data_IF_207818296403
#
_entry.id   IF_207818296403
#
_cell.length_a   1.000
_cell.length_b   1.000
_cell.length_c   1.000
_cell.angle_alpha   90.00
_cell.angle_beta   90.00
_cell.angle_gamma   90.00
#
_symmetry.space_group_name_H-M   'P 1'
#
loop_
_entity.id
_entity.type
_entity.pdbx_description
1 polymer ?
#
# COMPACT_ATOMS: atom_id res chain seq x y z
N UNK A 1 17.26 -41.28 52.72
CA UNK A 1 18.25 -40.30 52.84
C UNK A 1 19.02 -40.62 51.14
N UNK A 2 19.06 -39.27 50.39
CA UNK A 2 19.79 -37.96 50.38
C UNK A 2 21.20 -38.53 50.21
N UNK A 3 21.74 -37.93 49.00
CA UNK A 3 22.06 -36.36 48.44
C UNK A 3 21.98 -36.60 46.70
N UNK A 4 21.70 -35.89 45.60
CA UNK A 4 21.96 -34.01 45.97
C UNK A 4 22.55 -33.73 44.67
N UNK A 5 22.67 -32.72 43.88
CA UNK A 5 23.58 -31.59 43.08
C UNK A 5 24.08 -32.76 41.51
N UNK A 6 23.50 -32.00 40.53
CA UNK A 6 22.98 -31.02 40.46
C UNK A 6 23.42 -29.88 39.67
N UNK A 7 23.89 -29.22 37.73
CA UNK A 7 23.60 -28.30 37.52
C UNK A 7 23.46 -28.22 35.87
N UNK A 8 22.37 -28.15 35.12
CA UNK A 8 21.89 -28.26 34.29
C UNK A 8 21.94 -26.79 33.69
N UNK A 9 22.32 -25.58 32.86
CA UNK A 9 21.99 -24.34 32.62
C UNK A 9 21.29 -24.29 31.68
N UNK A 10 19.62 -23.98 32.06
CA UNK A 10 18.71 -23.69 31.13
C UNK A 10 18.53 -21.98 31.12
N UNK A 11 19.18 -21.66 29.35
CA UNK A 11 19.24 -20.14 30.02
C UNK A 11 17.39 -20.12 29.27
N UNK A 12 16.59 -19.49 30.18
CA UNK A 12 15.17 -19.19 29.68
C UNK A 12 15.10 -17.81 29.38
N UNK A 13 14.61 -17.03 27.99
CA UNK A 13 14.76 -15.88 28.08
C UNK A 13 13.35 -15.58 29.05
N UNK A 14 13.61 -14.39 29.95
CA UNK A 14 12.54 -14.33 30.25
C UNK A 14 11.98 -13.12 29.78
N UNK A 15 10.43 -13.49 28.79
CA UNK A 15 10.02 -12.04 28.32
C UNK A 15 8.38 -11.72 29.63
N UNK A 16 8.05 -11.33 30.22
CA UNK A 16 7.34 -11.05 30.89
C UNK A 16 5.74 -10.40 29.65
N UNK A 17 5.11 -11.92 29.49
CA UNK A 17 3.92 -11.49 28.70
C UNK A 17 2.75 -11.57 29.83
N UNK A 18 1.86 -10.68 29.18
CA UNK A 18 0.54 -10.14 30.30
C UNK A 18 0.38 -9.48 30.86
N UNK A 19 0.29 -7.83 30.61
CA UNK A 19 -0.46 -6.85 30.78
C UNK A 19 -0.04 -5.86 29.85
N UNK A 20 -0.36 -5.74 28.64
CA UNK A 20 -0.34 -4.51 27.67
C UNK A 20 -1.79 -4.45 27.16
N UNK A 21 -2.86 -5.44 26.79
CA UNK A 21 -4.00 -4.90 25.83
C UNK A 21 -4.71 -4.09 25.85
N UNK A 22 -5.01 -3.53 27.38
CA UNK A 22 -6.04 -2.54 27.88
C UNK A 22 -4.79 -0.93 28.17
N UNK A 23 -3.72 -1.11 28.00
CA UNK A 23 -3.15 0.32 28.31
C UNK A 23 -2.78 0.84 26.68
N UNK A 24 -3.01 0.02 25.60
CA UNK A 24 -2.65 0.64 24.39
C UNK A 24 -3.61 1.09 23.93
N UNK A 25 -5.42 0.90 24.27
CA UNK A 25 -6.20 1.44 24.02
C UNK A 25 -6.11 2.80 24.13
N UNK A 26 -6.08 2.76 25.42
CA UNK A 26 -6.06 3.96 26.55
C UNK A 26 -5.54 4.82 25.97
N UNK A 27 -3.71 4.97 25.52
CA UNK A 27 -3.17 5.59 24.98
C UNK A 27 -3.15 5.80 23.34
N UNK A 28 -4.16 5.27 22.95
CA UNK A 28 -4.72 5.38 21.55
C UNK A 28 -5.22 6.85 21.53
N UNK A 29 -6.58 6.80 22.42
CA UNK A 29 -7.49 8.02 22.35
C UNK A 29 -6.69 9.33 23.24
N UNK A 30 -5.85 8.88 23.99
CA UNK A 30 -5.40 10.25 24.39
C UNK A 30 -4.61 10.61 23.57
N UNK A 31 -3.83 9.94 22.99
CA UNK A 31 -2.53 10.13 21.80
C UNK A 31 -3.71 10.91 20.38
N UNK A 32 -5.17 10.53 20.33
CA UNK A 32 -6.13 11.21 19.35
C UNK A 32 -6.33 12.42 19.81
N UNK A 33 -6.61 12.30 20.99
CA UNK A 33 -7.05 13.96 21.70
C UNK A 33 -6.18 14.98 21.81
N UNK A 34 -4.82 14.44 21.39
CA UNK A 34 -3.80 15.39 21.52
C UNK A 34 -3.39 15.87 20.08
N UNK A 35 -3.85 15.04 19.13
CA UNK A 35 -3.40 15.51 17.99
C UNK A 35 -4.28 15.77 17.12
N UNK A 36 -5.69 16.01 17.70
CA UNK A 36 -6.88 16.57 17.34
C UNK A 36 -6.62 18.57 17.56
N UNK A 37 -5.70 18.58 18.92
CA UNK A 37 -5.62 20.25 19.33
C UNK A 37 -4.32 20.78 18.20
N UNK A 38 -3.60 19.88 17.03
CA UNK A 38 -2.66 20.64 16.26
C UNK A 38 -3.19 20.02 14.79
N UNK A 39 -4.41 20.05 14.33
CA UNK A 39 -5.01 20.07 13.11
C UNK A 39 -5.79 20.78 12.92
N UNK A 40 -6.79 21.51 13.80
CA UNK A 40 -7.93 21.99 13.90
C UNK A 40 -8.01 23.14 12.84
N UNK A 41 -7.96 23.17 11.82
CA UNK A 41 -7.70 24.36 10.64
C UNK A 41 -7.63 23.74 9.35
N UNK A 42 -7.99 22.94 9.19
CA UNK A 42 -8.16 21.87 7.26
C UNK A 42 -9.51 21.96 7.18
N UNK A 43 -10.48 22.61 6.72
CA UNK A 43 -11.65 22.70 6.02
C UNK A 43 -11.55 21.87 5.05
N UNK A 44 -12.62 20.74 4.98
CA UNK A 44 -12.74 19.68 4.12
C UNK A 44 -12.15 19.96 2.67
N UNK A 45 -11.31 19.43 2.16
CA UNK A 45 -10.64 20.06 1.11
C UNK A 45 -11.91 19.17 -0.23
N UNK A 46 -12.28 20.44 -0.60
CA UNK A 46 -12.99 20.12 -1.82
C UNK A 46 -12.23 19.27 -2.97
N UNK A 47 -12.82 17.96 -3.30
CA UNK A 47 -12.25 16.87 -3.90
C UNK A 47 -11.55 17.88 -5.32
N UNK A 48 -10.72 16.93 -6.11
CA UNK A 48 -10.33 17.99 -7.18
C UNK A 48 -10.65 16.79 -8.05
N UNK A 49 -10.87 17.57 -9.47
CA UNK A 49 -10.60 17.14 -10.74
C UNK A 49 -9.41 17.64 -12.02
N UNK A 50 -8.53 16.87 -12.52
CA UNK A 50 -7.52 17.33 -13.24
C UNK A 50 -7.59 17.26 -14.47
N UNK A 51 -7.34 17.77 -15.82
CA UNK A 51 -6.91 16.91 -16.94
C UNK A 51 -6.17 16.19 -17.09
N UNK A 52 -6.29 15.14 -17.81
CA UNK A 52 -4.68 14.37 -17.87
C UNK A 52 -3.64 14.76 -18.43
N UNK A 53 -3.53 15.78 -19.24
CA UNK A 53 -2.88 16.42 -19.31
C UNK A 53 -1.98 17.75 -18.72
N UNK A 54 -2.64 17.89 -17.68
CA UNK A 54 -1.93 19.19 -16.72
C UNK A 54 -0.90 17.78 -15.90
N UNK A 55 -1.14 16.54 -15.69
CA UNK A 55 -0.70 15.74 -14.70
C UNK A 55 -0.01 15.04 -15.75
N UNK A 56 0.58 15.47 -17.27
CA UNK A 56 1.37 14.50 -17.97
C UNK A 56 0.71 13.37 -18.38
N UNK A 57 -0.22 12.99 -18.56
CA UNK A 57 -0.89 11.51 -18.47
C UNK A 57 -1.24 11.35 -20.04
N UNK A 58 -0.70 10.62 -20.89
CA UNK A 58 -0.86 10.18 -22.32
C UNK A 58 -1.96 9.31 -22.20
N UNK A 59 -2.56 8.91 -23.43
CA UNK A 59 -2.84 7.53 -23.34
C UNK A 59 -2.15 6.08 -24.04
N UNK A 60 -1.09 6.85 -24.55
CA UNK A 60 0.52 6.42 -24.87
C UNK A 60 1.39 5.22 -24.17
N UNK A 61 0.78 5.81 -22.44
CA UNK A 61 1.51 5.21 -21.37
C UNK A 61 0.58 4.03 -21.24
N UNK A 62 -0.54 3.79 -21.65
CA UNK A 62 -1.18 2.66 -21.10
C UNK A 62 -0.98 1.49 -21.60
N UNK A 63 -0.72 0.46 -21.21
CA UNK A 63 -0.05 -0.75 -21.58
C UNK A 63 -1.14 -1.24 -22.92
N UNK A 64 -1.33 -2.33 -24.51
CA UNK A 64 -1.56 -2.51 -24.97
C UNK A 64 -3.00 -3.49 -24.98
N UNK A 65 -2.67 -4.46 -23.64
CA UNK A 65 -3.10 -5.24 -23.53
C UNK A 65 -4.55 -4.58 -22.31
N UNK A 66 -4.34 -3.57 -21.45
CA UNK A 66 -4.99 -2.99 -21.20
C UNK A 66 -6.20 -2.08 -21.65
N UNK A 67 -5.46 -1.44 -23.09
CA UNK A 67 -6.37 -0.46 -23.84
C UNK A 67 -7.32 -1.53 -24.45
N UNK A 68 -6.83 -2.99 -24.53
CA UNK A 68 -8.01 -3.83 -25.15
C UNK A 68 -9.16 -4.13 -24.16
N UNK A 69 -8.78 -4.28 -22.73
CA UNK A 69 -9.74 -4.36 -21.92
C UNK A 69 -10.53 -3.28 -21.58
N UNK A 70 -10.26 -2.01 -21.52
CA UNK A 70 -10.83 -0.56 -21.42
C UNK A 70 -11.66 -0.60 -22.10
N UNK A 71 -11.26 -1.16 -23.62
CA UNK A 71 -12.08 -0.79 -24.65
C UNK A 71 -12.78 -1.46 -24.91
N UNK A 72 -12.83 -2.93 -24.71
CA UNK A 72 -14.27 -4.05 -24.50
C UNK A 72 -15.03 -3.94 -23.58
N UNK A 73 -14.72 -3.09 -22.33
CA UNK A 73 -15.79 -2.59 -21.14
C UNK A 73 -16.73 -1.43 -21.73
N UNK A 74 -15.74 -0.53 -22.67
CA UNK A 74 -16.24 0.69 -22.88
C UNK A 74 -17.01 0.41 -24.03
N UNK A 75 -16.99 -0.25 -24.65
CA UNK A 75 -18.03 -0.66 -26.03
C UNK A 75 -19.40 -1.36 -25.45
N UNK A 76 -19.14 -1.30 -24.32
CA UNK A 76 -20.85 -2.28 -23.67
C UNK A 76 -21.30 -0.99 -22.84
N UNK A 77 -20.78 -0.41 -23.23
CA UNK A 77 -21.30 0.74 -22.32
C UNK A 77 -21.15 1.02 -20.91
N UNK A 78 -20.14 0.70 -20.58
CA UNK A 78 -19.63 0.16 -18.80
C UNK A 78 -18.65 1.78 -18.75
N UNK A 79 -18.41 1.89 -17.52
CA UNK A 79 -18.01 3.03 -17.31
C UNK A 79 -16.58 2.47 -16.44
N UNK A 80 -15.35 2.44 -16.99
CA UNK A 80 -13.86 2.08 -16.82
C UNK A 80 -12.67 3.29 -16.02
N UNK A 81 -12.51 3.02 -15.49
CA UNK A 81 -11.34 3.54 -14.67
C UNK A 81 -10.32 3.01 -14.26
N UNK A 82 -8.62 3.58 -14.63
CA UNK A 82 -7.59 2.99 -14.02
C UNK A 82 -7.46 3.52 -12.85
N UNK A 83 -7.14 2.75 -11.51
CA UNK A 83 -6.59 3.34 -10.35
C UNK A 83 -5.41 2.71 -9.46
N UNK A 84 -5.26 3.14 -8.35
CA UNK A 84 -4.43 2.80 -7.32
C UNK A 84 -2.89 2.86 -7.84
N UNK A 85 -1.84 1.65 -7.97
CA UNK A 85 -0.57 2.34 -7.89
C UNK A 85 -0.19 3.21 -9.61
N UNK A 86 -1.03 2.11 -10.58
CA UNK A 86 -0.78 2.86 -11.87
C UNK A 86 -1.14 4.41 -12.32
N UNK A 87 -2.10 5.06 -11.57
CA UNK A 87 -2.16 6.16 -12.11
C UNK A 87 -1.12 6.95 -11.21
N UNK A 88 -1.22 6.97 -9.84
CA UNK A 88 0.65 7.62 -9.22
C UNK A 88 1.27 7.34 -9.75
N UNK A 89 1.47 6.46 -10.61
CA UNK A 89 3.26 6.15 -11.34
C UNK A 89 3.06 6.64 -12.65
N UNK A 90 1.91 6.59 -13.42
CA UNK A 90 1.85 7.71 -14.86
C UNK A 90 2.19 9.25 -14.10
N UNK A 91 1.32 9.67 -13.38
CA UNK A 91 1.82 11.30 -13.01
C UNK A 91 2.91 11.18 -12.28
N UNK A 92 3.88 10.40 -12.33
CA UNK A 92 5.74 10.65 -11.71
C UNK A 92 6.61 10.24 -13.22
N UNK A 93 5.71 10.08 -14.35
CA UNK A 93 6.10 9.18 -15.82
C UNK A 93 7.02 8.11 -15.34
N UNK A 94 6.71 7.57 -14.26
CA UNK A 94 7.22 5.81 -13.83
C UNK A 94 6.63 4.78 -15.07
N UNK A 95 7.22 3.44 -15.12
CA UNK A 95 6.45 2.55 -15.33
C UNK A 95 5.55 1.98 -14.17
N UNK A 96 4.27 1.45 -14.24
CA UNK A 96 3.41 1.22 -13.69
C UNK A 96 3.74 -0.60 -13.76
N UNK A 97 3.85 -1.03 -12.74
CA UNK A 97 4.17 -2.79 -12.51
C UNK A 97 2.76 -2.91 -12.90
N UNK A 98 1.96 -2.73 -12.82
CA UNK A 98 0.71 -3.75 -13.16
C UNK A 98 -0.80 -2.57 -13.17
N UNK A 99 -1.17 -2.25 -14.49
CA UNK A 99 -2.88 -1.83 -14.33
C UNK A 99 -3.95 -2.30 -13.88
N UNK A 100 -4.58 -1.87 -13.05
CA UNK A 100 -5.88 -2.49 -12.49
C UNK A 100 -6.91 -0.99 -12.93
N UNK A 101 -8.04 -2.06 -13.11
CA UNK A 101 -9.15 -0.97 -13.48
C UNK A 101 -10.38 -1.53 -12.72
N UNK A 102 -11.14 -0.66 -12.60
CA UNK A 102 -12.65 -0.80 -12.25
C UNK A 102 -13.60 -0.38 -13.01
N UNK A 103 -14.71 -0.89 -12.68
CA UNK A 103 -15.62 -1.32 -13.51
C UNK A 103 -16.70 -0.79 -13.04
N UNK A 104 -17.95 -0.17 -13.71
CA UNK A 104 -19.16 -0.51 -13.54
C UNK A 104 -20.10 -1.41 -13.86
N UNK A 105 -19.52 -2.51 -14.44
CA UNK A 105 -20.03 -3.75 -14.67
C UNK A 105 -20.07 -5.01 -13.57
N UNK A 106 -20.51 -5.36 -13.26
CA UNK A 106 -20.41 -6.73 -12.62
C UNK A 106 -19.15 -7.77 -12.99
N UNK A 107 -19.15 -8.92 -12.17
CA UNK A 107 -17.83 -9.67 -12.51
C UNK A 107 -18.49 -10.49 -13.42
N UNK A 108 -19.67 -10.44 -13.57
CA UNK A 108 -20.32 -11.68 -14.40
C UNK A 108 -20.37 -11.22 -15.97
N UNK A 109 -20.67 -9.81 -15.60
CA UNK A 109 -20.61 -9.20 -17.24
C UNK A 109 -19.23 -9.36 -17.86
N UNK A 110 -18.26 -8.31 -16.66
CA UNK A 110 -17.02 -8.76 -17.36
C UNK A 110 -16.65 -10.19 -17.80
N UNK A 111 -16.55 -11.11 -17.23
CA UNK A 111 -16.38 -12.78 -17.69
C UNK A 111 -17.03 -12.97 -19.14
N UNK A 112 -18.69 -12.48 -19.16
CA UNK A 112 -19.28 -12.55 -20.70
C UNK A 112 -18.91 -11.98 -21.82
N UNK A 113 -18.14 -10.67 -21.32
CA UNK A 113 -17.44 -9.87 -22.48
C UNK A 113 -16.15 -10.22 -22.81
N UNK A 114 -15.32 -11.04 -21.92
CA UNK A 114 -13.60 -11.36 -22.30
C UNK A 114 -14.10 -13.40 -22.46
N UNK A 115 -14.20 -13.89 -23.22
CA UNK A 115 -13.55 -15.18 -23.48
C UNK A 115 -12.52 -16.03 -22.53
N UNK A 116 -11.64 -15.15 -22.04
CA UNK A 116 -10.41 -15.42 -21.12
C UNK A 116 -10.29 -14.58 -20.73
N UNK A 117 -11.15 -14.89 -19.40
CA UNK A 117 -11.60 -13.96 -17.88
C UNK A 117 -11.83 -15.28 -17.01
N UNK A 118 -10.89 -14.92 -15.76
CA UNK A 118 -11.07 -15.97 -14.52
C UNK A 118 -11.89 -15.05 -13.19
N UNK A 119 -12.58 -15.50 -12.58
CA UNK A 119 -13.21 -14.50 -11.02
C UNK A 119 -12.38 -15.12 -10.43
N UNK A 120 -10.85 -14.34 -9.63
CA UNK A 120 -9.98 -15.04 -8.38
C UNK A 120 -10.50 -13.94 -7.38
N UNK A 121 -10.14 -15.25 -5.96
CA UNK A 121 -10.51 -14.46 -4.82
C UNK A 121 -11.81 -14.40 -4.29
N UNK A 122 -11.99 -15.04 -2.94
CA UNK A 122 -12.87 -15.37 -2.57
C UNK A 122 -13.71 -14.61 -0.88
N UNK A 123 -12.94 -13.62 -1.08
CA UNK A 123 -13.08 -12.39 -0.03
C UNK A 123 -13.16 -11.59 -0.88
N UNK A 124 -12.38 -11.38 -1.93
CA UNK A 124 -12.31 -9.90 -2.11
C UNK A 124 -12.17 -10.59 -4.10
N UNK A 125 -13.45 -10.71 -4.77
CA UNK A 125 -13.38 -11.68 -6.22
C UNK A 125 -13.08 -10.36 -6.55
N UNK A 126 -12.22 -10.77 -7.55
CA UNK A 126 -11.53 -9.58 -9.21
C UNK A 126 -11.57 -10.76 -10.50
N UNK A 127 -11.62 -10.03 -11.47
CA UNK A 127 -11.52 -10.45 -12.67
C UNK A 127 -10.19 -10.61 -13.64
N UNK A 128 -9.62 -11.61 -13.52
CA UNK A 128 -8.07 -11.67 -14.24
C UNK A 128 -8.81 -11.83 -15.59
N UNK A 129 -8.44 -10.99 -16.55
CA UNK A 129 -8.26 -10.79 -18.12
C UNK A 129 -7.34 -11.23 -18.57
N UNK A 130 -7.28 -12.16 -19.15
CA UNK A 130 -5.88 -12.75 -20.27
C UNK A 130 -5.99 -12.12 -21.36
N UNK A 131 -5.35 -11.22 -21.83
CA UNK A 131 -5.10 -10.74 -22.99
C UNK A 131 -3.25 -11.11 -23.62
N UNK A 132 -3.17 -11.51 -24.60
CA UNK A 132 -1.76 -12.07 -25.02
C UNK A 132 -1.37 -12.92 -24.16
N UNK A 133 -0.02 -12.40 -23.45
CA UNK A 133 0.72 -13.05 -21.92
C UNK A 133 0.56 -12.67 -21.06
N UNK A 134 -0.39 -11.52 -20.58
CA UNK A 134 -0.19 -10.43 -19.69
C UNK A 134 -2.15 -10.49 -19.51
N UNK A 135 -1.92 -10.62 -17.61
CA UNK A 135 -3.11 -10.76 -16.91
C UNK A 135 -3.16 -9.05 -15.94
N UNK A 136 -4.78 -8.82 -16.95
CA UNK A 136 -4.81 -7.24 -16.06
C UNK A 136 -6.60 -7.55 -15.58
N UNK A 137 -6.04 -7.00 -14.27
CA UNK A 137 -7.39 -6.97 -13.08
C UNK A 137 -8.36 -6.07 -13.05
N UNK A 138 -9.02 -6.57 -13.50
CA UNK A 138 -10.52 -5.66 -13.26
C UNK A 138 -11.07 -6.30 -12.15
N UNK A 139 -11.73 -4.84 -11.60
CA UNK A 139 -12.31 -5.06 -10.44
C UNK A 139 -13.97 -4.78 -10.29
N UNK A 140 -15.02 -4.50 -9.91
CA UNK A 140 -16.28 -3.91 -9.86
C UNK A 140 -16.41 -3.14 -8.60
N UNK A 141 -17.38 -1.89 -8.77
CA UNK A 141 -18.02 -0.84 -7.94
C UNK A 141 -18.85 -1.62 -6.50
N UNK A 142 -19.28 -2.66 -7.67
CA UNK A 142 -20.50 -3.57 -6.67
C UNK A 142 -20.11 -4.52 -5.70
N UNK A 143 -18.99 -5.11 -6.26
CA UNK A 143 -18.07 -5.53 -5.15
C UNK A 143 -17.14 -4.73 -4.02
N UNK A 144 -17.30 -3.66 -4.44
CA UNK A 144 -15.72 -2.69 -3.73
C UNK A 144 -17.31 -2.60 -2.37
N UNK A 145 -18.07 -2.23 -3.17
CA UNK A 145 -19.48 -2.08 -1.81
C UNK A 145 -20.08 -2.39 -0.52
N UNK A 146 -19.94 -4.27 -0.98
CA UNK A 146 -20.37 -5.30 -0.05
C UNK A 146 -19.05 -5.17 1.07
N UNK A 147 -17.90 -3.80 0.78
CA UNK A 147 -17.02 -3.74 2.55
C UNK A 147 -17.70 -2.86 3.76
N UNK A 148 -18.97 -2.59 2.66
CA UNK A 148 -19.59 -1.27 3.78
C UNK A 148 -20.01 -1.32 4.93
N UNK A 149 -20.74 -2.86 5.37
CA UNK A 149 -21.43 -3.22 6.14
C UNK A 149 -20.54 -4.06 7.62
N UNK A 150 -19.40 -4.02 7.17
CA UNK A 150 -18.19 -4.73 8.51
C UNK A 150 -17.23 -3.81 8.95
N UNK A 151 -16.96 -3.07 8.07
CA UNK A 151 -15.72 -1.69 8.70
C UNK A 151 -16.26 -0.52 9.49
N UNK A 152 -16.49 -0.41 10.25
CA UNK A 152 -16.41 0.66 11.24
C UNK A 152 -16.56 2.39 10.47
N UNK A 153 -17.93 2.89 10.22
CA UNK A 153 -18.34 3.98 9.34
C UNK A 153 -17.14 4.95 10.14
N UNK A 154 -15.69 5.12 10.01
CA UNK A 154 -15.47 6.58 9.85
C UNK A 154 -16.53 7.49 8.97
N UNK A 155 -16.81 8.53 10.24
CA UNK A 155 -18.11 9.29 9.33
C UNK A 155 -17.42 10.82 8.26
N UNK A 156 -16.60 9.98 7.26
CA UNK A 156 -16.30 10.57 6.02
C UNK A 156 -17.28 11.59 5.50
N UNK A 157 -17.80 12.40 5.30
CA UNK A 157 -18.83 13.12 5.01
C UNK A 157 -18.67 12.73 4.04
N UNK A 158 -20.01 12.91 2.70
CA UNK A 158 -19.97 13.04 1.54
C UNK A 158 -19.36 14.22 0.84
N UNK A 159 -18.37 14.46 0.09
CA UNK A 159 -17.77 15.84 -0.60
C UNK A 159 -19.08 16.41 -0.86
N UNK A 160 -19.21 17.60 -1.06
CA UNK A 160 -19.92 18.85 -1.30
C UNK A 160 -20.09 18.88 -2.63
N UNK A 161 -21.23 18.88 -3.31
CA UNK A 161 -21.27 18.49 -5.31
C UNK A 161 -21.12 17.82 -5.66
N UNK A 162 -21.59 15.94 -4.80
CA UNK A 162 -21.38 14.69 -5.59
C UNK A 162 -22.62 14.33 -6.19
N UNK A 163 -22.87 13.87 -7.74
CA UNK A 163 -23.31 13.18 -7.59
C UNK A 163 -23.52 11.87 -7.88
N UNK A 164 -24.36 10.77 -8.10
CA UNK A 164 -24.40 9.33 -7.80
C UNK A 164 -22.88 8.96 -8.32
N UNK A 165 -22.43 9.00 -9.62
CA UNK A 165 -21.08 8.57 -9.67
C UNK A 165 -19.98 8.78 -9.36
N UNK A 166 -20.10 9.80 -8.86
CA UNK A 166 -18.67 10.45 -7.78
C UNK A 166 -19.20 9.66 -6.44
N UNK A 167 -20.10 9.56 -5.66
CA UNK A 167 -20.13 8.39 -4.67
C UNK A 167 -19.43 7.54 -4.59
N UNK A 168 -19.78 6.98 -5.86
CA UNK A 168 -19.54 5.52 -5.97
C UNK A 168 -17.70 5.53 -6.48
N UNK A 169 -17.17 6.72 -6.80
CA UNK A 169 -15.89 6.64 -6.83
C UNK A 169 -15.20 7.05 -5.93
N UNK A 170 -15.89 8.10 -5.05
CA UNK A 170 -15.34 8.69 -3.90
C UNK A 170 -15.24 7.13 -2.74
N UNK A 171 -16.38 6.13 -2.48
CA UNK A 171 -16.39 5.52 -1.66
C UNK A 171 -15.74 3.91 -2.18
N UNK A 172 -15.34 4.13 -3.08
CA UNK A 172 -13.91 3.05 -3.75
C UNK A 172 -12.49 3.61 -3.16
N UNK A 173 -12.34 4.96 -3.31
CA UNK A 173 -10.89 5.44 -2.80
C UNK A 173 -10.97 5.67 -1.38
N UNK A 174 -12.02 5.68 -0.32
CA UNK A 174 -12.26 5.55 1.09
C UNK A 174 -11.67 4.23 1.24
N UNK A 175 -12.01 2.60 0.59
CA UNK A 175 -10.97 1.69 1.34
C UNK A 175 -9.85 1.38 0.77
N UNK A 176 -9.15 2.59 0.19
CA UNK A 176 -7.67 2.74 -0.09
C UNK A 176 -6.78 2.77 0.68
N UNK A 177 -5.78 2.31 0.59
CA UNK A 177 -4.15 2.24 1.83
C UNK A 177 -4.29 3.93 1.81
N UNK A 178 -3.26 4.50 0.71
CA UNK A 178 -2.58 5.36 0.89
C UNK A 178 -3.54 6.66 0.21
N UNK A 179 -3.40 7.74 0.12
CA UNK A 179 -4.02 9.20 -0.66
C UNK A 179 -3.56 9.25 -1.94
N UNK A 180 -2.51 8.71 -2.52
CA UNK A 180 -1.32 8.75 -3.53
C UNK A 180 -1.74 7.57 -4.33
N UNK A 181 -2.34 6.40 -3.96
CA UNK A 181 -3.13 5.04 -4.55
C UNK A 181 -4.47 5.53 -4.93
N UNK A 182 -4.89 6.32 -4.20
CA UNK A 182 -6.41 7.19 -4.31
C UNK A 182 -7.03 7.58 -4.91
N UNK A 183 -6.65 7.74 -6.69
CA UNK A 183 -6.38 8.31 -7.94
C UNK A 183 -7.19 7.92 -8.91
N UNK A 184 -8.02 8.26 -9.34
CA UNK A 184 -8.95 7.62 -10.35
C UNK A 184 -8.87 8.00 -11.70
N UNK A 185 -8.51 7.77 -12.75
CA UNK A 185 -8.53 8.32 -13.77
C UNK A 185 -8.97 7.62 -14.97
N UNK A 186 -9.88 8.23 -15.64
CA UNK A 186 -10.83 7.94 -17.39
C UNK A 186 -9.95 8.26 -18.07
N UNK A 187 -9.51 7.48 -18.81
CA UNK A 187 -8.82 7.35 -20.23
C UNK A 187 -9.46 8.28 -21.59
N UNK A 188 -11.10 8.02 -20.98
CA UNK A 188 -11.79 8.36 -22.19
C UNK A 188 -12.18 10.10 -22.47
N UNK A 189 -12.73 10.11 -21.04
CA UNK A 189 -13.32 11.35 -20.96
C UNK A 189 -11.91 12.86 -20.53
N UNK A 190 -10.37 11.74 -20.02
CA UNK A 190 -9.37 12.23 -19.64
C UNK A 190 -9.02 13.02 -18.60
N UNK A 191 -9.84 12.87 -17.37
CA UNK A 191 -9.73 13.51 -16.14
C UNK A 191 -9.50 12.53 -15.09
N UNK A 192 -8.77 13.22 -13.47
CA UNK A 192 -8.06 11.97 -12.76
C UNK A 192 -9.38 12.87 -12.02
N UNK A 193 -10.15 11.99 -11.05
CA UNK A 193 -10.29 12.24 -9.83
C UNK A 193 -9.42 12.63 -8.61
N UNK A 194 -9.33 13.19 -7.56
CA UNK A 194 -8.61 13.09 -6.26
C UNK A 194 -9.67 13.41 -5.61
N UNK A 195 -10.19 12.48 -4.82
CA UNK A 195 -10.97 12.94 -3.49
C UNK A 195 -10.05 13.10 -2.15
N UNK A 196 -8.80 12.49 -2.03
CA UNK A 196 -8.22 11.90 -1.01
C UNK A 196 -6.98 13.14 -0.91
N UNK A 197 -6.89 14.14 -2.17
CA UNK A 197 -5.51 15.04 -1.66
C UNK A 197 -4.21 14.39 -2.11
N UNK A 198 -4.50 13.41 -3.10
CA UNK A 198 -3.18 12.05 -3.47
C UNK A 198 -2.29 13.05 -4.80
N UNK A 199 -2.81 13.86 -5.12
CA UNK A 199 -1.99 14.73 -6.32
C UNK A 199 -1.27 15.74 -5.43
N UNK A 200 -1.73 16.52 -4.12
CA UNK A 200 -0.97 17.13 -3.21
C UNK A 200 0.38 16.83 -2.31
N UNK A 201 -0.52 15.45 -1.95
CA UNK A 201 0.76 14.42 -1.84
C UNK A 201 1.86 14.11 -2.63
N UNK A 202 1.69 13.27 -4.07
CA UNK A 202 2.38 13.24 -4.96
C UNK A 202 3.58 14.71 -4.74
N UNK A 203 2.90 15.87 -5.29
CA UNK A 203 3.79 16.64 -5.17
C UNK A 203 4.73 17.47 -3.88
N UNK A 204 4.33 16.76 -2.83
CA UNK A 204 5.33 16.99 -1.48
C UNK A 204 5.50 15.82 -1.08
N UNK A 205 5.58 14.59 -2.14
CA UNK A 205 6.69 13.95 -2.17
C UNK A 205 6.00 12.30 -0.56
N UNK A 206 5.04 13.00 -0.25
CA UNK A 206 4.16 12.21 1.12
C UNK A 206 3.89 11.34 0.90
N UNK A 207 4.16 9.77 1.83
CA UNK A 207 3.33 8.79 2.12
C UNK A 207 2.32 9.16 3.76
N UNK A 208 0.68 9.12 3.36
CA UNK A 208 -0.21 9.64 4.13
C UNK A 208 -1.28 7.96 3.90
N UNK A 209 -2.12 7.68 4.84
CA UNK A 209 -2.86 7.00 4.71
C UNK A 209 -4.45 7.65 4.90
N UNK A 210 -4.97 7.27 3.93
CA UNK A 210 -6.74 7.80 3.86
C UNK A 210 -7.15 8.67 4.98
N UNK A 211 -7.52 7.62 6.06
CA UNK A 211 -8.15 7.78 7.41
C UNK A 211 -6.88 8.03 8.56
N UNK A 212 -7.41 7.78 9.35
CA UNK A 212 -6.55 7.59 10.65
C UNK A 212 -5.33 6.37 10.79
N UNK A 213 -4.19 6.90 10.32
CA UNK A 213 -2.88 5.64 10.42
C UNK A 213 -3.03 4.34 11.13
N UNK A 214 -3.40 5.16 12.68
CA UNK A 214 -3.55 3.72 13.76
C UNK A 214 -4.86 2.96 13.59
N UNK A 215 -5.72 3.19 12.83
CA UNK A 215 -7.29 1.78 12.68
C UNK A 215 -6.99 1.57 11.19
N UNK A 216 -6.39 2.45 10.17
CA UNK A 216 -5.56 1.72 9.11
C UNK A 216 -4.89 0.30 9.19
N UNK A 217 -3.54 0.78 9.82
CA UNK A 217 -2.92 -0.67 10.12
C UNK A 217 -3.30 -1.49 11.16
N UNK A 218 -4.39 -0.96 12.62
CA UNK A 218 -5.40 -2.46 12.50
C UNK A 218 -5.53 -3.12 12.10
N UNK A 219 -6.98 -2.67 11.33
CA UNK A 219 -7.74 -3.03 10.09
C UNK A 219 -6.66 -4.01 9.20
N UNK A 220 -5.73 -3.93 8.51
CA UNK A 220 -4.68 -4.43 7.42
C UNK A 220 -3.00 -3.99 8.14
N UNK A 221 -2.55 -4.81 8.73
CA UNK A 221 -1.47 -4.57 8.98
C UNK A 221 -0.51 -5.28 7.88
N UNK A 222 -0.55 -5.40 7.17
CA UNK A 222 0.25 -5.34 5.55
C UNK A 222 -0.24 -4.23 5.07
N UNK A 223 -0.56 -2.99 5.36
CA UNK A 223 -0.44 -1.51 4.95
C UNK A 223 0.64 -1.10 5.65
N UNK A 224 1.29 -1.40 6.75
CA UNK A 224 2.50 -1.02 7.74
C UNK A 224 3.83 -1.13 6.04
N UNK A 225 3.80 -2.17 6.38
CA UNK A 225 4.83 -3.18 5.24
C UNK A 225 4.76 -2.53 3.63
N UNK A 226 3.18 -2.11 3.46
CA UNK A 226 2.80 -1.44 2.18
C UNK A 226 3.63 0.04 1.76
N UNK A 227 3.33 0.54 3.20
CA UNK A 227 3.62 1.87 3.24
C UNK A 227 5.18 2.19 3.16
N UNK A 228 6.38 1.04 4.05
CA UNK A 228 7.54 1.23 3.86
C UNK A 228 7.94 0.92 2.51
N UNK A 229 7.09 0.00 1.28
CA UNK A 229 7.74 -0.67 0.01
C UNK A 229 7.40 0.72 -0.73
N UNK A 230 6.26 1.52 -0.82
CA UNK A 230 6.18 2.50 -1.45
C UNK A 230 7.19 3.89 -1.56
N UNK A 231 6.99 3.76 -0.13
CA UNK A 231 8.22 4.97 0.39
C UNK A 231 9.48 4.32 -0.09
N UNK A 232 9.79 3.60 0.13
CA UNK A 232 11.35 2.98 -0.43
C UNK A 232 11.38 3.33 -1.97
N UNK A 233 10.45 2.70 -3.13
CA UNK A 233 10.24 2.83 -3.89
C UNK A 233 10.40 4.10 -5.19
N UNK A 234 9.33 5.16 -4.23
CA UNK A 234 9.14 6.40 -4.73
C UNK A 234 10.16 7.68 -3.75
N UNK A 235 10.90 6.97 -3.48
CA UNK A 235 11.79 8.23 -2.61
C UNK A 235 11.19 9.20 -1.38
N UNK A 236 9.87 8.47 -1.06
CA UNK A 236 8.23 9.32 -0.66
C UNK A 236 9.43 9.48 0.64
N UNK A 237 8.17 10.67 1.77
CA UNK A 237 8.44 10.96 3.13
C UNK A 237 7.18 10.28 3.77
N UNK A 238 7.47 10.01 4.66
CA UNK A 238 6.09 9.56 6.02
C UNK A 238 5.45 10.91 6.29
N UNK A 239 3.90 11.31 6.11
CA UNK A 239 3.57 11.88 6.93
C UNK A 239 3.43 11.56 8.45
N UNK A 240 3.62 12.65 9.77
CA UNK A 240 4.11 12.78 11.04
C UNK A 240 3.03 11.73 11.80
N UNK A 241 2.12 11.47 11.64
CA UNK A 241 1.03 10.82 11.90
C UNK A 241 1.24 8.97 11.64
N UNK A 242 1.35 9.01 10.04
CA UNK A 242 1.59 7.96 9.51
C UNK A 242 2.77 6.98 10.16
N UNK A 243 3.84 8.08 10.26
CA UNK A 243 5.98 7.85 10.57
C UNK A 243 5.23 6.84 12.32
N UNK A 244 4.35 7.79 12.94
CA UNK A 244 4.04 7.65 14.40
C UNK A 244 3.80 5.59 14.44
N UNK A 245 2.19 6.19 13.75
CA UNK A 245 1.72 4.64 13.93
C UNK A 245 2.31 3.52 13.37
N UNK A 246 2.93 3.77 12.42
CA UNK A 246 4.37 2.40 11.70
C UNK A 246 5.15 2.26 12.76
N UNK A 247 5.59 3.07 13.36
CA UNK A 247 7.18 3.07 14.85
C UNK A 247 5.68 2.05 15.74
N UNK A 248 4.68 2.40 15.63
CA UNK A 248 4.16 1.77 17.63
C UNK A 248 3.22 1.30 17.40
N UNK A 249 3.07 0.56 16.13
CA UNK A 249 2.31 -0.82 15.56
C UNK A 249 2.86 -1.43 14.52
N UNK A 250 4.59 -1.19 14.75
CA UNK A 250 5.53 -2.20 13.76
C UNK A 250 5.52 -3.57 14.41
N UNK A 251 5.49 -4.19 15.95
CA UNK A 251 5.11 -5.80 16.44
C UNK A 251 3.94 -6.49 15.00
N UNK A 252 2.60 -5.31 14.98
CA UNK A 252 1.49 -5.82 14.83
C UNK A 252 1.94 -6.64 13.11
N UNK A 253 2.71 -6.16 12.57
CA UNK A 253 3.42 -7.28 11.61
C UNK A 253 3.53 -8.70 11.87
N UNK A 254 3.71 -9.07 13.13
CA UNK A 254 3.53 -10.82 13.14
C UNK A 254 2.04 -11.57 13.18
N UNK A 255 1.17 -11.01 12.83
CA UNK A 255 -0.09 -11.12 12.92
C UNK A 255 0.01 -11.57 11.22
N UNK A 256 0.39 -11.24 10.57
CA UNK A 256 0.25 -11.60 9.28
C UNK A 256 0.29 -13.05 8.98
N UNK A 257 -0.07 -13.54 7.86
CA UNK A 257 0.63 -15.03 7.23
C UNK A 257 1.70 -14.55 6.71
N UNK A 258 2.87 -15.52 6.65
CA UNK A 258 3.98 -15.87 5.96
C UNK A 258 3.82 -15.85 4.33
N UNK A 259 2.55 -15.60 3.68
CA UNK A 259 2.19 -15.41 2.40
C UNK A 259 2.60 -13.90 2.06
N UNK A 260 1.68 -13.82 2.65
CA UNK A 260 1.90 -11.89 2.76
C UNK A 260 2.46 -11.06 3.34
N UNK A 261 3.17 -11.75 3.91
CA UNK A 261 4.86 -11.28 4.55
C UNK A 261 5.86 -11.47 3.76
N UNK A 262 5.74 -12.76 2.55
CA UNK A 262 7.09 -12.93 1.79
C UNK A 262 6.37 -12.25 0.42
N UNK A 263 5.09 -12.02 0.11
CA UNK A 263 4.78 -11.39 -1.23
C UNK A 263 5.29 -9.77 -0.72
N UNK A 264 5.16 -9.05 0.81
CA UNK A 264 5.77 -7.94 0.86
C UNK A 264 7.52 -7.36 1.22
N UNK A 265 7.61 -8.45 1.40
CA UNK A 265 9.34 -8.45 1.02
C UNK A 265 9.96 -8.66 0.13
N UNK A 266 9.36 -9.35 -1.28
CA UNK A 266 9.53 -9.74 -2.67
C UNK A 266 9.49 -8.49 -3.64
N UNK A 267 8.38 -8.00 -2.61
CA UNK A 267 8.06 -6.38 -3.57
C UNK A 267 9.22 -5.36 -2.89
N UNK A 268 9.78 -5.12 -2.40
CA UNK A 268 10.55 -4.36 -1.94
C UNK A 268 12.19 -4.63 -2.29
N UNK A 269 12.42 -6.11 -2.18
CA UNK A 269 14.00 -6.56 -2.60
C UNK A 269 14.21 -6.65 -4.13
N UNK A 270 13.06 -7.21 -4.74
CA UNK A 270 12.95 -7.80 -5.99
C UNK A 270 12.92 -6.47 -7.23
N UNK A 271 12.01 -5.12 -7.11
CA UNK A 271 12.29 -4.10 -7.85
C UNK A 271 12.66 -3.26 -7.72
N UNK A 272 13.85 -3.17 -7.37
CA UNK A 272 14.90 -1.93 -7.52
C UNK A 272 14.67 -1.09 -6.32
N UNK A 273 14.46 -1.32 -5.21
CA UNK A 273 14.62 -0.65 -4.41
C UNK A 273 14.69 -1.14 -2.54
N UNK A 274 15.44 -2.27 -2.98
CA UNK A 274 16.08 -2.92 -1.59
C UNK A 274 16.72 -2.36 -0.82
N UNK A 275 17.85 -1.62 -1.28
CA UNK A 275 18.89 -0.87 0.05
C UNK A 275 17.59 0.46 0.43
N UNK A 276 16.96 0.93 -0.15
CA UNK A 276 15.95 1.91 0.57
C UNK A 276 14.46 1.24 1.29
N UNK A 277 14.30 0.34 0.65
CA UNK A 277 13.90 -0.75 1.50
C UNK A 277 14.40 -1.20 3.50
N UNK A 278 15.12 -1.71 3.15
CA UNK A 278 15.88 -2.13 4.63
C UNK A 278 16.30 -0.98 5.27
N UNK A 279 16.71 0.39 4.73
CA UNK A 279 16.97 1.20 6.00
C UNK A 279 15.76 1.83 6.49
N UNK A 280 14.48 1.65 5.58
CA UNK A 280 13.19 2.20 6.35
C UNK A 280 12.53 1.02 6.86
N UNK A 281 12.96 -0.02 6.76
CA UNK A 281 12.44 -1.14 8.31
C UNK A 281 13.66 -1.25 9.23
N UNK A 282 14.89 -1.13 9.00
CA UNK A 282 15.59 -0.75 9.97
C UNK A 282 15.38 0.80 10.67
N UNK A 283 15.26 2.08 10.13
CA UNK A 283 15.21 3.33 10.76
C UNK A 283 13.18 2.96 11.50
N UNK A 284 12.64 1.98 11.21
CA UNK A 284 11.25 2.04 12.15
C UNK A 284 11.27 0.33 12.95
N UNK A 285 11.99 -0.09 12.91
CA UNK A 285 11.90 -1.30 14.21
C UNK A 285 11.99 -2.75 13.40
N UNK A 286 11.33 -2.25 12.21
CA UNK A 286 10.73 -3.81 11.59
C UNK A 286 11.82 -4.64 10.98
N UNK A 287 13.15 -4.14 10.79
CA UNK A 287 14.23 -5.33 10.59
C UNK A 287 14.28 -6.01 11.14
N UNK A 288 14.20 -5.81 12.62
CA UNK A 288 14.86 -7.20 13.78
C UNK A 288 13.13 -8.13 13.47
N UNK A 289 12.20 -8.05 13.51
CA UNK A 289 11.05 -8.45 13.03
C UNK A 289 10.82 -9.48 11.98
N UNK A 290 11.45 -8.94 11.09
CA UNK A 290 11.26 -9.99 9.47
C UNK A 290 12.33 -10.51 8.79
N UNK A 291 13.86 -9.87 9.54
CA UNK A 291 14.85 -9.88 8.83
C UNK A 291 16.41 -9.88 10.42
N UNK A 292 15.98 -11.30 11.36
CA UNK A 292 16.64 -10.63 12.76
C UNK A 292 18.35 -10.71 12.30
N UNK A 293 18.81 -11.47 11.43
CA UNK A 293 20.13 -12.11 11.36
C UNK A 293 20.75 -10.40 10.50
N UNK A 294 20.23 -9.49 9.70
CA UNK A 294 20.33 -8.91 8.78
C UNK A 294 20.58 -8.02 10.37
N UNK A 295 19.71 -7.23 11.07
CA UNK A 295 19.42 -6.46 11.90
C UNK A 295 20.79 -6.79 12.56
N UNK A 296 21.46 -8.21 13.46
CA UNK A 296 21.95 -8.25 14.10
C UNK A 296 23.44 -7.85 13.30
N UNK A 297 23.47 -8.34 12.47
CA UNK A 297 24.52 -7.59 11.51
C UNK A 297 24.68 -5.88 11.65
N UNK A 298 23.61 -5.22 11.19
CA UNK A 298 23.71 -3.76 11.33
C UNK A 298 23.84 -3.55 12.95
N UNK A 299 23.83 -4.00 14.00
CA UNK A 299 24.09 -4.17 15.46
C UNK A 299 25.28 -4.00 15.36
N UNK A 300 25.73 -5.11 15.26
CA UNK A 300 27.41 -5.03 15.58
C UNK A 300 28.08 -5.08 15.06
N UNK A 301 27.95 -3.94 13.60
CA UNK A 301 29.03 -3.01 13.14
C UNK A 301 28.24 -1.43 13.28
N UNK A 302 27.78 -1.69 14.31
CA UNK A 302 27.42 0.22 15.30
C UNK A 302 26.32 0.81 14.23
N UNK A 303 26.00 0.24 13.18
CA UNK A 303 25.27 1.05 12.42
C UNK A 303 23.35 1.60 12.80
N UNK A 304 23.74 2.75 13.13
CA UNK A 304 22.68 3.55 14.17
C UNK A 304 21.41 3.22 13.35
N UNK A 305 19.91 3.61 13.40
CA UNK A 305 18.72 3.69 12.78
C UNK A 305 18.84 4.69 11.94
N UNK A 306 19.02 5.64 12.02
CA UNK A 306 19.24 7.06 11.24
C UNK A 306 20.78 7.18 10.42
N UNK A 307 21.39 6.20 10.12
CA UNK A 307 23.12 6.27 9.75
C UNK A 307 22.71 6.19 8.57
N UNK A 308 23.40 7.13 7.87
CA UNK A 308 23.63 7.16 6.40
C UNK A 308 24.69 7.00 5.43
N UNK A 309 25.17 6.43 6.22
CA UNK A 309 26.68 5.55 5.92
C UNK A 309 26.35 4.12 5.39
N UNK A 310 27.04 3.65 4.31
CA UNK A 310 26.95 2.53 3.32
C UNK A 310 27.48 1.36 4.21
N UNK A 311 27.23 0.18 4.35
CA UNK A 311 27.91 -1.38 4.68
C UNK A 311 27.73 -2.17 3.43
N UNK A 312 28.38 -3.52 3.58
CA UNK A 312 28.62 -4.50 2.26
C UNK A 312 27.14 -4.84 2.25
N UNK A 313 25.89 -5.12 2.56
CA UNK A 313 24.49 -5.51 2.18
C UNK A 313 24.16 -4.30 1.69
N UNK A 314 23.95 -3.42 2.30
CA UNK A 314 23.54 -2.29 1.76
C UNK A 314 24.05 -1.52 0.43
N UNK A 315 25.53 -2.39 -0.06
CA UNK A 315 26.04 -1.50 -1.17
C UNK A 315 25.87 -2.57 -2.10
N UNK A 316 25.86 -4.04 -1.69
CA UNK A 316 25.19 -5.28 -2.59
C UNK A 316 23.80 -4.78 -3.21
N UNK A 317 22.82 -4.66 -2.32
CA UNK A 317 21.61 -4.40 -2.85
C UNK A 317 21.59 -3.12 -3.53
N UNK A 318 22.12 -1.71 -3.04
CA UNK A 318 22.32 -0.86 -4.14
C UNK A 318 22.99 -0.73 -5.38
N UNK A 319 23.87 -2.08 -5.63
CA UNK A 319 24.24 -2.29 -6.66
C UNK A 319 23.30 -2.96 -8.18
N UNK A 320 22.51 -4.02 -6.89
CA UNK A 320 21.68 -4.85 -7.22
C UNK A 320 20.44 -4.12 -7.93
N UNK A 321 20.12 -2.82 -7.29
CA UNK A 321 19.24 -1.81 -7.45
C UNK A 321 19.28 -1.10 -9.03
N UNK A 322 20.17 -1.12 -8.88
CA UNK A 322 20.35 -0.34 -10.36
C UNK A 322 20.28 -1.74 -11.73
N UNK A 323 20.12 -2.79 -12.04
CA UNK A 323 19.84 -3.17 -12.45
C UNK A 323 18.88 -4.05 -12.57
N UNK A 324 17.92 -3.92 -11.09
CA UNK A 324 16.05 -4.08 -11.17
C UNK A 324 15.46 -2.67 -11.65
N UNK A 325 14.05 -3.50 -11.76
CA UNK A 325 12.98 -2.47 -11.79
C UNK A 325 12.14 -2.85 -12.15
N UNK A 326 10.68 -2.03 -11.88
CA UNK A 326 9.25 -2.92 -11.77
C UNK A 326 8.86 -3.55 -12.75
N UNK A 327 9.09 -3.95 -14.53
CA UNK A 327 9.24 -4.08 -15.72
C UNK A 327 10.30 -5.22 -15.92
N UNK A 328 11.13 -5.28 -14.62
CA UNK A 328 12.32 -6.33 -14.88
C UNK A 328 13.02 -6.48 -13.41
N UNK A 329 12.01 -7.29 -12.75
CA UNK A 329 12.25 -7.67 -11.37
C UNK A 329 13.07 -8.82 -11.16
N UNK A 330 13.81 -8.81 -10.15
CA UNK A 330 14.41 -10.52 -9.88
C UNK A 330 13.80 -11.29 -9.09
N UNK A 331 14.28 -12.79 -9.89
CA UNK A 331 13.75 -13.69 -8.57
C UNK A 331 14.12 -13.59 -7.06
N UNK A 332 12.77 -14.37 -6.93
CA UNK A 332 13.60 -14.04 -5.02
C UNK A 332 14.19 -14.85 -4.51
N UNK A 333 15.14 -15.51 -5.25
CA UNK A 333 15.94 -16.49 -4.68
C UNK A 333 17.39 -15.92 -4.72
N UNK A 334 17.15 -14.54 -4.93
CA UNK A 334 18.31 -13.53 -5.38
C UNK A 334 18.96 -12.71 -3.93
N UNK A 335 18.48 -13.22 -3.18
CA UNK A 335 18.39 -11.84 -1.85
C UNK A 335 17.72 -13.04 -0.86
#
# INVERSE_FOLDING_TARGET
MAISSGFAFSCRPHFPLSHGMRKVFVSCAAAIEAIEETDSGKEPAEWKRFNSKELGISSSMIAKPTRVVLNGLKSKGFEVYLVGGCVRDLILKRTPKDFDIITTAELKEVRRTFSHCEIVGRRFPICHVHVDTEVVEVSSFHTSGIRSERGLSLSFEKPVDCDEKDHFRWRNCLHRDFTINGLMFDPYSKFVYDYMGGVDDIRKAKVRTIGPASFSFIEDCARILRAVRIAARLGFRFGRETALSIKNLSSSVLRLDRGRLLMEMNYMLAYGSAEASLRLLWKFGLLEILLPIQAAYFVYYGFRRRDKRSNMLLSLFSNLDKLLAPDRPCHSSLW
#
